data_IF_210891755342
#
_entry.id   IF_210891755342
#
_cell.length_a   1.000
_cell.length_b   1.000
_cell.length_c   1.000
_cell.angle_alpha   90.00
_cell.angle_beta   90.00
_cell.angle_gamma   90.00
#
_symmetry.space_group_name_H-M   'P 1'
#
loop_
_entity.id
_entity.type
_entity.pdbx_description
1 polymer ?
#
# COMPACT_ATOMS: atom_id res chain seq x y z
N UNK A 1 60.79 -51.76 21.93
CA UNK A 1 60.81 -50.00 20.95
C UNK A 1 59.73 -48.94 21.39
N UNK A 2 59.90 -47.44 21.94
CA UNK A 2 58.96 -47.05 22.65
C UNK A 2 57.48 -46.13 21.80
N UNK A 3 56.82 -45.45 22.78
CA UNK A 3 55.46 -45.26 22.65
C UNK A 3 55.52 -43.59 21.72
N UNK A 4 54.39 -42.89 21.70
CA UNK A 4 53.51 -42.92 22.77
C UNK A 4 52.29 -41.99 22.34
N UNK A 5 51.02 -41.90 22.93
CA UNK A 5 50.11 -40.99 23.78
C UNK A 5 48.88 -41.38 22.59
N UNK A 6 47.46 -41.28 23.26
CA UNK A 6 47.24 -40.84 24.41
C UNK A 6 46.23 -39.58 24.10
N UNK A 7 45.03 -39.82 23.68
CA UNK A 7 44.46 -37.98 23.70
C UNK A 7 42.57 -38.71 24.04
N UNK A 8 42.51 -38.46 25.41
CA UNK A 8 41.56 -38.61 26.06
C UNK A 8 40.59 -37.13 25.34
N UNK A 9 39.15 -37.24 25.12
CA UNK A 9 38.67 -36.64 24.54
C UNK A 9 38.03 -36.28 26.15
N UNK A 10 38.16 -34.32 26.75
CA UNK A 10 37.05 -34.59 27.78
C UNK A 10 35.84 -33.82 27.63
N UNK A 11 34.99 -34.19 28.96
CA UNK A 11 34.00 -34.29 28.88
C UNK A 11 32.95 -32.39 28.91
N UNK A 12 32.01 -32.61 27.85
CA UNK A 12 31.42 -31.59 27.75
C UNK A 12 31.08 -30.43 28.34
N UNK A 13 31.90 -30.55 29.74
CA UNK A 13 31.34 -29.54 30.99
C UNK A 13 32.09 -28.35 31.29
N UNK A 14 33.36 -28.12 29.98
CA UNK A 14 34.19 -27.07 29.93
C UNK A 14 34.04 -25.78 29.12
N UNK A 15 33.53 -25.70 28.09
CA UNK A 15 33.38 -25.52 26.59
C UNK A 15 32.24 -24.25 27.13
N UNK A 16 31.80 -23.97 28.52
CA UNK A 16 30.77 -22.76 28.94
C UNK A 16 31.49 -21.60 29.89
N UNK A 17 32.94 -21.88 29.93
CA UNK A 17 33.61 -20.65 30.74
C UNK A 17 34.01 -20.07 29.83
N UNK A 18 33.69 -19.95 28.85
CA UNK A 18 34.48 -18.74 27.29
C UNK A 18 34.00 -17.87 26.83
N UNK A 19 32.87 -17.31 27.60
CA UNK A 19 32.11 -17.14 26.72
C UNK A 19 31.34 -15.64 27.49
N UNK A 20 32.15 -15.16 28.44
CA UNK A 20 31.44 -14.43 29.26
C UNK A 20 32.75 -13.45 30.10
N UNK A 21 33.29 -12.85 28.96
CA UNK A 21 34.31 -11.78 29.71
C UNK A 21 34.64 -11.06 28.12
N UNK A 22 34.87 -9.42 28.24
CA UNK A 22 35.31 -8.83 27.21
C UNK A 22 34.20 -8.07 26.27
N UNK A 23 33.29 -7.02 26.75
CA UNK A 23 32.73 -6.24 26.18
C UNK A 23 33.34 -4.61 26.94
N UNK A 24 34.31 -3.96 26.41
CA UNK A 24 34.97 -2.76 26.75
C UNK A 24 34.49 -1.70 25.48
N UNK A 25 33.52 -0.38 26.19
CA UNK A 25 33.57 0.78 25.01
C UNK A 25 35.22 1.40 24.99
N UNK A 26 35.76 1.21 23.90
CA UNK A 26 36.68 2.09 23.66
C UNK A 26 36.43 3.61 23.74
N UNK A 27 36.91 4.07 24.85
CA UNK A 27 37.11 5.80 25.09
C UNK A 27 38.48 6.03 23.97
N UNK A 28 37.81 7.38 23.41
CA UNK A 28 39.19 7.75 22.57
C UNK A 28 39.41 9.52 23.40
N UNK A 29 40.37 9.57 24.04
CA UNK A 29 41.22 10.68 24.96
C UNK A 29 41.22 12.36 23.74
N UNK A 30 40.35 13.17 24.06
CA UNK A 30 41.49 14.74 24.56
C UNK A 30 41.04 15.38 22.60
N UNK A 31 40.52 16.05 22.67
CA UNK A 31 40.98 17.56 22.04
C UNK A 31 39.98 18.65 22.68
N UNK A 32 40.68 19.31 23.44
CA UNK A 32 40.46 21.17 23.82
C UNK A 32 40.22 21.63 22.82
N UNK A 33 38.84 22.08 22.51
CA UNK A 33 39.51 23.76 21.77
C UNK A 33 37.55 24.31 22.20
N UNK A 34 37.95 25.33 23.02
CA UNK A 34 37.16 26.36 23.77
C UNK A 34 36.56 27.26 22.26
N UNK A 35 35.54 27.38 21.42
CA UNK A 35 34.83 28.47 21.28
C UNK A 35 33.77 28.41 21.82
N UNK A 36 33.78 30.24 22.64
CA UNK A 36 33.10 30.32 23.57
C UNK A 36 31.31 30.78 22.36
N UNK A 37 30.23 30.57 22.72
CA UNK A 37 29.06 31.16 21.98
C UNK A 37 28.58 32.03 23.14
N UNK A 38 28.84 33.44 23.01
CA UNK A 38 28.00 34.21 23.71
C UNK A 38 26.31 33.83 23.74
N UNK A 39 25.46 33.70 24.36
CA UNK A 39 24.09 33.60 24.28
C UNK A 39 23.24 35.22 23.73
N UNK A 40 23.38 35.36 22.84
CA UNK A 40 22.20 36.27 22.14
C UNK A 40 21.24 36.84 22.83
N UNK A 41 21.07 38.16 23.45
CA UNK A 41 20.20 38.82 23.74
C UNK A 41 18.62 38.37 23.20
N UNK A 42 18.12 38.12 23.81
CA UNK A 42 16.30 38.12 23.50
C UNK A 42 15.78 39.55 22.70
N UNK A 43 15.55 39.15 21.40
CA UNK A 43 14.80 40.11 20.48
C UNK A 43 13.18 39.67 20.96
N UNK A 44 12.48 41.06 21.41
CA UNK A 44 11.49 41.24 22.02
C UNK A 44 10.68 40.91 20.42
N UNK A 45 9.14 40.72 20.73
CA UNK A 45 8.44 40.79 19.74
C UNK A 45 8.01 41.97 19.11
N UNK A 46 8.08 42.57 17.98
CA UNK A 46 7.64 43.30 17.35
C UNK A 46 6.02 43.57 17.60
N UNK A 47 5.66 44.96 18.01
CA UNK A 47 4.29 45.17 17.59
C UNK A 47 3.72 45.44 16.40
N UNK A 48 3.12 44.18 16.19
CA UNK A 48 2.24 43.86 15.17
C UNK A 48 1.39 45.51 15.12
N UNK A 49 1.98 45.96 14.41
CA UNK A 49 0.79 47.51 13.51
C UNK A 49 -0.31 47.10 13.07
N UNK A 50 -1.68 47.48 13.81
CA UNK A 50 -2.78 47.22 13.44
C UNK A 50 -3.03 47.89 11.75
N UNK A 51 -3.41 46.76 10.99
CA UNK A 51 -3.93 47.84 9.64
C UNK A 51 -4.95 48.71 9.54
N UNK A 52 -4.58 49.87 8.99
CA UNK A 52 -5.09 50.87 8.81
C UNK A 52 -6.82 50.70 8.08
N UNK A 53 -7.90 51.26 8.99
CA UNK A 53 -9.50 51.16 8.84
C UNK A 53 -9.44 51.82 7.13
N UNK A 54 -10.17 50.55 6.09
CA UNK A 54 -10.54 51.05 4.79
C UNK A 54 -11.43 52.30 4.81
N UNK A 55 -11.33 52.63 4.07
CA UNK A 55 -12.11 54.35 3.86
C UNK A 55 -14.11 53.66 3.50
N UNK A 56 -15.20 54.24 4.47
CA UNK A 56 -16.21 53.88 4.74
C UNK A 56 -16.94 54.18 3.53
N UNK A 57 -18.17 53.13 3.07
CA UNK A 57 -18.74 53.53 2.11
C UNK A 57 -19.84 54.23 2.28
N UNK A 58 -19.81 55.37 0.91
CA UNK A 58 -20.53 56.43 0.81
C UNK A 58 -22.00 56.17 0.42
N UNK A 59 -22.99 56.68 1.07
CA UNK A 59 -24.50 56.69 0.75
C UNK A 59 -24.92 56.13 -0.06
N UNK A 60 -25.94 55.20 -0.24
CA UNK A 60 -26.90 55.28 -1.44
C UNK A 60 -27.62 55.90 -2.07
N UNK A 61 -27.12 56.42 -3.30
CA UNK A 61 -28.15 57.71 -4.15
C UNK A 61 -29.18 56.81 -3.87
N UNK A 62 -30.38 58.15 -3.79
CA UNK A 62 -31.94 57.51 -3.63
C UNK A 62 -31.57 57.80 -5.22
N UNK A 63 -32.40 56.69 -6.45
CA UNK A 63 -32.98 56.70 -7.56
C UNK A 63 -34.38 58.19 -7.58
N UNK A 64 -33.82 58.89 -8.19
CA UNK A 64 -34.79 59.94 -8.30
C UNK A 64 -35.86 59.59 -9.43
N UNK A 65 -37.21 59.53 -9.24
CA UNK A 65 -37.96 59.58 -10.29
C UNK A 65 -38.63 60.61 -10.77
N UNK A 66 -38.05 59.64 -12.37
CA UNK A 66 -38.62 61.15 -13.29
C UNK A 66 -40.02 61.33 -13.91
N UNK A 67 -40.40 62.44 -13.39
CA UNK A 67 -41.82 62.57 -13.69
C UNK A 67 -42.49 63.04 -15.23
N UNK A 68 -41.94 61.92 -16.09
CA UNK A 68 -42.39 61.97 -17.19
C UNK A 68 -43.01 60.70 -17.43
N UNK A 69 -43.74 59.82 -17.08
CA UNK A 69 -44.93 59.04 -17.42
C UNK A 69 -46.41 59.71 -17.48
N UNK A 70 -46.74 60.11 -18.70
CA UNK A 70 -48.37 59.63 -18.90
C UNK A 70 -49.25 59.10 -18.33
N UNK A 71 -50.52 59.07 -17.74
CA UNK A 71 -51.34 58.22 -17.33
C UNK A 71 -51.40 56.91 -18.30
N UNK A 72 -51.52 55.87 -17.48
CA UNK A 72 -52.02 54.43 -18.05
C UNK A 72 -53.73 54.47 -18.06
N UNK A 73 -53.81 54.07 -19.63
CA UNK A 73 -55.06 53.87 -19.69
C UNK A 73 -55.56 52.29 -19.30
N UNK A 74 -57.20 52.49 -18.25
CA UNK A 74 -57.40 51.62 -17.64
C UNK A 74 -57.88 50.14 -18.36
N UNK A 75 -57.13 49.95 -19.58
CA UNK A 75 -57.64 49.02 -20.59
C UNK A 75 -56.95 48.01 -20.91
N UNK A 76 -56.24 48.17 -20.45
CA UNK A 76 -54.98 46.65 -20.73
C UNK A 76 -54.77 45.60 -19.35
N UNK A 77 -55.56 45.58 -18.40
CA UNK A 77 -55.74 44.72 -17.77
C UNK A 77 -56.40 43.59 -18.01
N UNK A 78 -56.07 42.48 -18.83
CA UNK A 78 -56.42 41.57 -18.80
C UNK A 78 -55.14 40.47 -19.77
N UNK A 79 -54.49 39.86 -18.95
CA UNK A 79 -53.43 39.05 -19.62
C UNK A 79 -52.57 38.13 -18.15
N UNK A 80 -53.31 37.34 -17.75
CA UNK A 80 -52.11 36.02 -17.07
C UNK A 80 -51.02 35.94 -17.54
N UNK A 81 -49.87 36.16 -16.83
CA UNK A 81 -48.68 35.44 -18.30
C UNK A 81 -48.95 34.01 -18.46
N UNK A 82 -48.96 33.73 -19.44
CA UNK A 82 -49.20 32.05 -19.37
C UNK A 82 -47.57 31.62 -19.08
N UNK A 83 -47.70 30.62 -17.82
CA UNK A 83 -46.77 29.59 -17.73
C UNK A 83 -46.14 29.23 -19.03
N UNK A 84 -44.86 29.62 -19.25
CA UNK A 84 -43.78 29.14 -20.36
C UNK A 84 -43.93 27.66 -19.71
N UNK A 85 -44.51 26.93 -20.60
CA UNK A 85 -43.85 25.12 -20.40
C UNK A 85 -42.33 24.78 -20.09
N UNK A 86 -41.93 24.84 -18.94
CA UNK A 86 -40.54 24.31 -18.97
C UNK A 86 -40.52 23.37 -20.09
N UNK A 87 -39.11 23.41 -20.68
CA UNK A 87 -38.73 22.02 -21.72
C UNK A 87 -38.34 20.73 -20.67
N UNK A 88 -38.65 20.04 -20.58
CA UNK A 88 -39.04 18.68 -19.98
C UNK A 88 -37.07 18.65 -20.16
N UNK A 89 -36.70 19.10 -19.01
CA UNK A 89 -35.00 18.81 -18.82
C UNK A 89 -34.27 17.94 -19.15
N UNK A 90 -33.61 18.03 -20.04
CA UNK A 90 -32.59 16.61 -20.87
C UNK A 90 -32.12 15.81 -19.29
N UNK A 91 -32.44 15.12 -19.51
CA UNK A 91 -32.52 14.19 -18.58
C UNK A 91 -31.04 13.50 -19.23
N UNK A 92 -30.20 13.84 -18.65
CA UNK A 92 -28.71 13.14 -18.65
C UNK A 92 -28.53 11.59 -19.47
N UNK A 93 -28.37 11.82 -20.66
CA UNK A 93 -28.29 10.35 -21.85
C UNK A 93 -27.92 9.06 -20.95
N UNK A 94 -28.31 8.04 -20.28
CA UNK A 94 -27.88 7.04 -19.62
C UNK A 94 -25.98 6.77 -20.05
N UNK A 95 -25.91 6.64 -18.43
CA UNK A 95 -24.09 6.63 -19.04
C UNK A 95 -24.17 5.01 -19.92
N UNK A 96 -23.57 5.14 -20.91
CA UNK A 96 -23.17 3.92 -21.68
C UNK A 96 -22.07 2.74 -21.47
N UNK A 97 -22.31 1.70 -21.76
CA UNK A 97 -21.45 0.67 -21.44
C UNK A 97 -19.59 0.89 -21.85
N UNK A 98 -19.97 1.90 -23.11
CA UNK A 98 -18.64 2.16 -23.40
C UNK A 98 -18.26 3.29 -23.11
N UNK A 99 -18.57 4.07 -22.09
CA UNK A 99 -18.55 5.41 -21.45
C UNK A 99 -17.82 4.78 -20.17
N UNK A 100 -18.31 3.99 -19.64
CA UNK A 100 -17.27 2.90 -18.42
C UNK A 100 -16.54 2.39 -19.06
N UNK A 101 -16.23 1.54 -19.54
CA UNK A 101 -15.45 0.85 -19.96
C UNK A 101 -14.39 0.79 -20.92
N UNK A 102 -14.50 2.05 -21.99
CA UNK A 102 -13.79 2.34 -23.09
C UNK A 102 -14.22 1.69 -24.17
N UNK A 103 -15.25 0.01 -24.42
CA UNK A 103 -15.08 -0.84 -25.40
C UNK A 103 -14.16 -1.84 -24.92
N UNK A 104 -14.25 -2.84 -26.21
CA UNK A 104 -13.78 -4.02 -26.25
C UNK A 104 -11.82 -3.71 -25.94
N UNK A 105 -11.49 -2.86 -26.21
CA UNK A 105 -9.94 -2.25 -26.62
C UNK A 105 -9.70 -1.22 -25.34
N UNK A 106 -10.47 -1.18 -24.64
CA UNK A 106 -10.07 -0.49 -23.13
C UNK A 106 -10.53 -1.77 -22.47
N UNK A 107 -10.82 -2.87 -22.21
CA UNK A 107 -10.83 -3.77 -21.45
C UNK A 107 -9.57 -4.72 -21.59
N UNK A 108 -9.13 -4.90 -23.06
CA UNK A 108 -7.59 -5.09 -23.26
C UNK A 108 -6.28 -4.50 -22.45
N UNK A 109 -7.04 -2.81 -22.81
CA UNK A 109 -5.40 -2.04 -22.30
C UNK A 109 -5.39 -2.24 -20.73
N UNK A 110 -6.84 -2.19 -20.54
CA UNK A 110 -6.70 -2.28 -18.81
C UNK A 110 -6.16 -3.81 -18.09
N UNK A 111 -6.55 -4.63 -18.46
CA UNK A 111 -6.07 -5.63 -18.43
C UNK A 111 -4.28 -5.86 -18.40
N UNK A 112 -4.01 -4.98 -19.60
CA UNK A 112 -2.23 -5.58 -19.85
C UNK A 112 -1.30 -4.34 -18.73
N UNK A 113 -2.35 -3.43 -17.91
CA UNK A 113 -1.65 -2.12 -17.10
C UNK A 113 -2.07 -3.21 -15.90
N UNK A 114 -3.01 -3.77 -15.43
CA UNK A 114 -3.04 -4.80 -14.10
C UNK A 114 -2.23 -5.46 -14.28
N UNK A 115 -1.76 -6.76 -14.90
CA UNK A 115 -0.66 -7.21 -15.54
C UNK A 115 1.00 -6.58 -15.39
N UNK A 116 1.06 -5.74 -15.49
CA UNK A 116 2.16 -4.84 -15.55
C UNK A 116 2.16 -4.16 -13.99
N UNK A 117 1.12 -3.69 -13.18
CA UNK A 117 1.14 -3.55 -11.78
C UNK A 117 1.82 -4.61 -10.84
N UNK A 118 1.13 -6.06 -11.28
CA UNK A 118 1.24 -6.90 -10.38
C UNK A 118 2.46 -7.57 -10.81
N UNK A 119 3.25 -7.28 -12.17
CA UNK A 119 4.41 -7.96 -12.68
C UNK A 119 5.48 -8.34 -11.11
N UNK A 120 5.74 -7.30 -10.40
CA UNK A 120 6.97 -7.73 -9.07
C UNK A 120 6.70 -8.24 -8.25
N UNK A 121 5.32 -8.18 -7.84
CA UNK A 121 4.56 -8.95 -6.59
C UNK A 121 4.29 -10.65 -7.22
N UNK A 122 4.22 -10.80 -8.51
CA UNK A 122 4.55 -11.87 -8.89
C UNK A 122 5.55 -12.36 -8.55
N UNK A 123 6.21 -11.83 -9.07
CA UNK A 123 7.82 -12.35 -9.09
C UNK A 123 8.54 -12.31 -7.68
N UNK A 124 8.15 -11.46 -6.85
CA UNK A 124 8.41 -11.26 -5.35
C UNK A 124 7.40 -12.87 -4.88
N UNK A 125 6.25 -13.47 -5.30
CA UNK A 125 6.04 -14.56 -4.62
C UNK A 125 6.68 -15.77 -5.25
N UNK A 126 6.87 -15.74 -6.04
CA UNK A 126 7.74 -16.88 -7.12
C UNK A 126 8.86 -17.17 -6.18
N UNK A 127 9.88 -16.21 -5.66
CA UNK A 127 11.30 -16.49 -5.21
C UNK A 127 11.01 -16.29 -3.57
N UNK A 128 9.93 -16.26 -2.99
CA UNK A 128 9.44 -16.34 -1.62
C UNK A 128 9.29 -17.57 -1.61
N UNK A 129 8.13 -18.31 -2.84
CA UNK A 129 7.83 -20.23 -2.67
C UNK A 129 9.34 -20.63 -2.63
N UNK A 130 10.36 -19.98 -3.41
CA UNK A 130 11.44 -21.10 -3.82
C UNK A 130 12.17 -21.20 -3.18
N UNK A 131 12.62 -19.47 -1.97
CA UNK A 131 13.24 -19.81 -0.92
C UNK A 131 12.62 -20.18 0.44
N UNK A 132 11.31 -20.35 0.21
CA UNK A 132 10.66 -21.38 1.87
C UNK A 132 10.78 -22.94 1.26
N UNK A 133 10.49 -23.15 0.15
CA UNK A 133 11.01 -24.80 -0.56
C UNK A 133 11.95 -25.63 -0.34
N UNK A 134 13.05 -24.63 -0.86
CA UNK A 134 14.88 -24.88 -0.57
C UNK A 134 15.25 -24.65 0.85
N UNK A 135 14.49 -24.15 1.95
CA UNK A 135 14.40 -23.87 3.48
C UNK A 135 16.02 -22.95 3.64
N UNK A 136 15.64 -22.30 2.41
CA UNK A 136 16.57 -21.30 2.70
C UNK A 136 16.22 -20.31 3.91
N UNK A 137 17.42 -19.41 4.56
CA UNK A 137 16.96 -18.57 5.41
C UNK A 137 16.33 -19.35 7.18
N UNK A 138 16.32 -20.16 7.43
CA UNK A 138 16.20 -21.16 8.76
C UNK A 138 16.27 -20.06 9.83
N UNK A 139 17.47 -19.28 9.60
CA UNK A 139 17.63 -18.54 11.02
C UNK A 139 16.56 -17.43 11.27
N UNK A 140 15.41 -17.09 10.15
CA UNK A 140 15.02 -16.33 10.12
C UNK A 140 13.14 -16.68 10.07
N UNK A 141 12.74 -18.41 10.46
CA UNK A 141 11.82 -18.83 9.97
C UNK A 141 10.76 -18.47 11.71
N UNK A 142 11.30 -17.49 12.19
CA UNK A 142 10.58 -17.14 13.49
C UNK A 142 8.64 -17.03 13.21
N UNK A 143 8.11 -17.17 13.84
CA UNK A 143 6.46 -16.61 13.44
C UNK A 143 6.59 -15.50 13.70
N UNK A 144 6.08 -14.43 12.46
CA UNK A 144 5.67 -13.43 13.00
C UNK A 144 4.90 -12.80 14.30
N UNK A 145 3.68 -13.27 14.86
CA UNK A 145 3.17 -13.39 16.16
C UNK A 145 4.10 -13.83 17.36
N UNK A 146 5.75 -14.09 17.11
CA UNK A 146 6.23 -14.40 17.90
C UNK A 146 5.47 -15.61 19.08
N UNK A 147 4.80 -16.46 18.68
CA UNK A 147 4.03 -17.27 19.71
C UNK A 147 3.21 -16.96 20.64
N UNK A 148 2.74 -15.46 20.43
CA UNK A 148 1.57 -14.22 21.04
C UNK A 148 0.13 -15.33 20.58
N UNK A 149 -0.59 -15.36 21.73
CA UNK A 149 -2.10 -15.98 20.84
C UNK A 149 -2.64 -14.46 21.54
N UNK A 150 -4.30 -14.85 21.25
CA UNK A 150 -5.57 -14.13 21.23
C UNK A 150 -6.67 -15.13 21.80
N UNK A 151 -7.50 -14.90 23.25
CA UNK A 151 -8.18 -15.83 23.78
C UNK A 151 -7.83 -17.52 23.27
N UNK A 152 -6.86 -17.85 23.66
CA UNK A 152 -6.20 -19.40 23.87
C UNK A 152 -5.44 -19.86 22.08
N UNK A 153 -5.94 -18.69 21.37
CA UNK A 153 -5.37 -19.49 19.94
C UNK A 153 -4.44 -18.15 19.72
N UNK A 154 -3.44 -18.87 18.54
CA UNK A 154 -2.70 -18.22 17.83
C UNK A 154 -3.11 -16.75 17.24
N UNK A 155 -2.16 -15.67 16.98
CA UNK A 155 -2.67 -14.60 16.67
C UNK A 155 -2.44 -14.91 14.99
N UNK A 156 -0.88 -15.04 14.42
CA UNK A 156 -1.28 -15.57 13.11
C UNK A 156 -0.86 -17.28 12.34
N UNK A 157 0.19 -17.65 13.35
CA UNK A 157 0.21 -19.13 13.75
C UNK A 157 1.42 -19.06 12.36
N UNK A 158 2.23 -20.34 12.39
CA UNK A 158 3.68 -20.35 12.52
C UNK A 158 3.87 -20.49 10.78
N UNK A 159 2.83 -20.64 9.96
CA UNK A 159 3.28 -20.57 8.61
C UNK A 159 3.47 -19.06 7.87
N UNK A 160 3.63 -17.53 9.00
CA UNK A 160 3.65 -16.59 8.89
C UNK A 160 4.74 -16.10 9.84
N UNK A 161 6.02 -16.18 8.83
CA UNK A 161 7.08 -16.19 9.31
C UNK A 161 7.82 -14.46 8.99
N UNK A 162 8.76 -14.12 9.92
CA UNK A 162 9.47 -13.23 9.22
C UNK A 162 10.17 -13.15 8.19
N UNK A 163 10.82 -14.11 8.06
CA UNK A 163 11.79 -14.99 6.52
C UNK A 163 10.56 -14.26 5.01
N UNK A 164 9.50 -15.13 5.71
CA UNK A 164 9.12 -15.17 4.17
C UNK A 164 8.25 -13.59 4.27
N UNK A 165 7.83 -12.84 4.87
CA UNK A 165 7.78 -11.36 4.77
C UNK A 165 9.22 -10.59 4.54
N UNK A 166 9.89 -10.71 4.97
CA UNK A 166 11.49 -9.85 4.31
C UNK A 166 11.84 -10.23 3.04
N UNK A 167 11.62 -11.39 2.89
CA UNK A 167 11.79 -12.27 1.57
C UNK A 167 10.54 -11.49 -0.34
N UNK A 168 9.66 -11.19 0.73
CA UNK A 168 8.30 -10.88 -0.13
C UNK A 168 8.17 -8.80 -0.72
N UNK A 169 8.64 -8.45 0.93
CA UNK A 169 8.74 -7.32 0.56
C UNK A 169 10.34 -6.84 -0.35
N UNK A 170 11.20 -7.27 0.09
CA UNK A 170 12.65 -7.22 -0.38
C UNK A 170 12.55 -7.00 -2.04
N UNK A 171 12.09 -8.59 -2.14
CA UNK A 171 12.14 -8.76 -3.67
C UNK A 171 11.20 -7.85 -4.46
N UNK A 172 10.01 -7.67 -4.03
CA UNK A 172 9.30 -6.64 -4.45
C UNK A 172 9.42 -5.52 -4.84
N UNK A 173 10.81 -4.70 -3.88
CA UNK A 173 11.55 -3.61 -3.94
C UNK A 173 12.51 -3.76 -5.20
N UNK A 174 13.29 -5.12 -5.32
CA UNK A 174 14.26 -5.48 -6.49
C UNK A 174 13.33 -5.28 -7.47
N UNK A 175 12.10 -5.68 -7.70
CA UNK A 175 11.32 -6.40 -8.79
C UNK A 175 10.94 -4.94 -9.70
N UNK A 176 10.49 -4.22 -8.57
CA UNK A 176 9.75 -2.67 -8.67
C UNK A 176 11.12 -1.88 -9.56
N UNK A 177 12.31 -1.77 -8.99
CA UNK A 177 13.15 -1.07 -9.43
C UNK A 177 13.43 -1.11 -10.62
N UNK A 178 13.57 -2.58 -11.40
CA UNK A 178 14.22 -2.48 -13.27
C UNK A 178 12.61 -2.37 -13.53
N UNK A 179 11.51 -2.46 -12.82
CA UNK A 179 10.17 -2.08 -13.90
C UNK A 179 10.38 -0.39 -13.71
N UNK A 180 10.26 -0.14 -13.17
CA UNK A 180 10.61 1.85 -12.93
C UNK A 180 11.39 2.23 -13.70
N UNK A 181 12.38 1.37 -14.38
CA UNK A 181 13.63 2.05 -14.73
C UNK A 181 14.33 1.85 -16.31
N UNK A 182 14.29 0.59 -16.26
CA UNK A 182 14.71 -0.26 -17.49
C UNK A 182 13.75 -1.01 -18.30
N UNK A 183 12.83 -1.49 -17.73
CA UNK A 183 11.62 -2.21 -18.45
C UNK A 183 10.63 -0.94 -18.71
N UNK A 184 10.50 -0.05 -18.94
CA UNK A 184 9.40 1.20 -19.36
C UNK A 184 8.26 0.43 -20.48
N UNK A 185 7.16 1.22 -20.20
CA UNK A 185 6.33 0.91 -20.82
C UNK A 185 5.00 1.58 -20.59
N UNK A 186 4.86 3.33 -21.16
CA UNK A 186 4.38 4.06 -20.74
C UNK A 186 3.19 3.84 -20.42
N UNK A 187 2.40 3.22 -21.92
CA UNK A 187 0.97 2.65 -21.65
C UNK A 187 0.39 1.56 -20.56
N UNK A 188 1.28 1.28 -20.39
CA UNK A 188 1.04 0.36 -19.07
C UNK A 188 1.03 0.27 -17.58
N UNK A 189 1.67 1.98 -17.49
CA UNK A 189 1.95 2.94 -16.23
C UNK A 189 0.72 3.25 -15.30
N UNK A 190 0.10 2.80 -14.59
CA UNK A 190 -0.94 3.85 -13.64
C UNK A 190 0.38 4.60 -12.64
N UNK A 191 1.24 4.37 -12.65
CA UNK A 191 2.57 5.59 -11.79
C UNK A 191 3.05 6.15 -13.00
N UNK A 192 3.80 7.56 -13.08
CA UNK A 192 4.42 7.85 -13.80
C UNK A 192 5.72 7.64 -13.22
N UNK A 193 6.81 7.15 -13.98
CA UNK A 193 7.80 6.68 -13.22
C UNK A 193 8.75 7.76 -14.10
N UNK A 194 8.31 8.85 -15.17
CA UNK A 194 9.45 9.35 -15.50
C UNK A 194 9.85 10.97 -14.72
N UNK A 195 8.95 11.43 -13.84
CA UNK A 195 9.44 12.39 -12.80
C UNK A 195 9.55 12.11 -11.40
N UNK A 196 10.22 10.90 -11.22
CA UNK A 196 10.14 10.36 -9.80
C UNK A 196 11.35 9.54 -9.98
N UNK A 197 12.58 9.83 -9.01
CA UNK A 197 13.62 9.31 -8.46
C UNK A 197 13.64 7.99 -8.16
N UNK A 198 14.76 7.38 -8.29
CA UNK A 198 14.91 5.98 -7.57
C UNK A 198 14.04 5.85 -6.30
N UNK A 199 14.09 6.65 -5.27
CA UNK A 199 13.03 6.63 -4.06
C UNK A 199 11.74 6.32 -3.99
N UNK A 200 11.01 7.05 -5.35
CA UNK A 200 9.90 6.55 -5.38
C UNK A 200 9.49 4.81 -6.15
N UNK A 201 10.36 4.49 -6.80
CA UNK A 201 10.53 2.84 -7.32
C UNK A 201 10.29 2.38 -6.05
N UNK A 202 11.49 2.84 -4.74
CA UNK A 202 11.60 1.97 -3.57
C UNK A 202 10.27 1.85 -2.76
N UNK A 203 9.75 3.49 -3.28
CA UNK A 203 8.27 3.34 -1.86
C UNK A 203 7.50 2.60 -2.62
N UNK A 204 6.80 2.17 -3.77
CA UNK A 204 6.22 2.15 -4.66
C UNK A 204 6.50 0.18 -4.18
N UNK A 205 7.71 -0.15 -4.37
CA UNK A 205 8.27 -1.60 -3.80
C UNK A 205 7.45 -2.35 -2.96
N UNK A 206 8.08 -1.43 -1.44
CA UNK A 206 7.83 -1.40 -0.37
C UNK A 206 6.28 -2.07 -0.03
N UNK A 207 5.21 -0.55 -0.57
CA UNK A 207 4.14 -0.60 -0.50
C UNK A 207 3.34 -1.54 -0.89
N UNK A 208 3.92 -2.26 -2.66
CA UNK A 208 3.48 -3.22 -2.80
C UNK A 208 3.95 -4.43 -1.98
N UNK A 209 4.92 -4.84 -1.61
CA UNK A 209 5.27 -5.76 -0.56
C UNK A 209 4.61 -6.33 0.83
N UNK A 210 4.31 -4.93 1.50
CA UNK A 210 4.16 -4.57 3.06
C UNK A 210 2.71 -4.91 2.75
N UNK A 211 1.96 -4.02 1.53
CA UNK A 211 0.15 -4.50 1.53
C UNK A 211 -0.18 -5.56 1.31
N UNK A 212 0.98 -6.28 0.29
CA UNK A 212 0.96 -7.88 0.09
C UNK A 212 0.65 -9.18 1.71
N UNK A 213 1.99 -8.70 2.31
CA UNK A 213 2.39 -8.95 3.93
C UNK A 213 0.84 -9.12 4.91
N UNK A 214 0.89 -7.64 4.60
CA UNK A 214 0.06 -7.09 6.00
C UNK A 214 -1.21 -7.64 5.49
N UNK A 215 -1.70 -7.56 4.22
CA UNK A 215 -3.12 -8.05 3.99
C UNK A 215 -3.40 -9.68 4.53
N UNK A 216 -2.76 -10.39 4.36
CA UNK A 216 -2.61 -11.37 4.51
C UNK A 216 -3.02 -11.66 6.13
N UNK A 217 -2.31 -11.04 7.05
CA UNK A 217 -2.95 -11.05 8.76
C UNK A 217 -4.09 -11.13 9.11
N UNK A 218 -4.89 -10.16 8.55
CA UNK A 218 -6.55 -10.24 9.20
C UNK A 218 -7.11 -11.51 9.15
N UNK A 219 -6.73 -12.16 7.84
CA UNK A 219 -7.05 -12.85 7.61
C UNK A 219 -6.83 -14.65 8.03
N UNK A 220 -5.12 -14.75 8.39
CA UNK A 220 -4.50 -15.63 9.18
C UNK A 220 -5.40 -15.44 10.77
N UNK A 221 -5.65 -13.62 11.44
CA UNK A 221 -5.97 -14.11 12.50
C UNK A 221 -7.31 -14.39 12.11
N UNK A 222 -8.36 -14.12 11.76
CA UNK A 222 -10.00 -14.95 11.99
C UNK A 222 -9.88 -16.37 11.63
N UNK A 223 -8.78 -17.02 10.68
CA UNK A 223 -8.84 -18.68 10.36
C UNK A 223 -8.08 -18.95 12.01
N UNK A 224 -7.33 -18.53 12.73
CA UNK A 224 -7.03 -18.94 13.80
C UNK A 224 -8.03 -19.09 14.72
N UNK A 225 -8.96 -17.84 14.97
CA UNK A 225 -9.59 -17.76 16.08
C UNK A 225 -10.82 -18.97 15.66
N UNK A 226 -11.18 -19.31 14.27
CA UNK A 226 -11.82 -20.46 14.42
C UNK A 226 -11.65 -21.72 14.33
N UNK A 227 -10.51 -21.83 14.89
CA UNK A 227 -10.06 -22.87 15.24
C UNK A 227 -9.30 -23.55 13.79
N UNK A 228 -9.19 -23.07 13.28
CA UNK A 228 -8.06 -23.45 11.59
C UNK A 228 -7.06 -23.25 11.73
N UNK A 229 -6.20 -24.39 12.10
CA UNK A 229 -4.40 -24.62 11.82
C UNK A 229 -3.86 -23.95 10.99
N UNK A 230 -2.73 -23.65 10.94
CA UNK A 230 -1.77 -23.22 9.86
C UNK A 230 -1.55 -24.48 8.67
N UNK A 231 -1.69 -24.00 7.16
CA UNK A 231 -1.97 -25.07 6.20
C UNK A 231 -3.64 -25.86 6.10
N UNK A 232 -4.36 -25.35 7.14
CA UNK A 232 -5.91 -26.64 7.12
C UNK A 232 -6.60 -25.42 6.31
N UNK A 233 -7.73 -26.16 5.30
CA UNK A 233 -8.56 -25.78 4.68
C UNK A 233 -9.81 -25.00 5.66
N UNK A 234 -10.34 -24.41 5.58
CA UNK A 234 -11.15 -23.42 6.51
C UNK A 234 -12.94 -23.40 5.26
N UNK A 235 -13.41 -22.96 5.90
CA UNK A 235 -14.73 -23.28 4.94
C UNK A 235 -14.61 -22.75 3.71
N UNK A 236 -15.66 -22.91 2.01
CA UNK A 236 -15.37 -22.05 1.45
C UNK A 236 -15.31 -20.47 1.09
N UNK A 237 -15.63 -20.06 2.05
CA UNK A 237 -15.38 -18.21 1.80
C UNK A 237 -13.87 -18.19 2.52
N UNK A 238 -13.35 -19.24 3.50
CA UNK A 238 -12.11 -18.47 3.71
C UNK A 238 -10.69 -18.36 2.57
N UNK A 239 -11.80 -19.52 1.45
CA UNK A 239 -10.59 -19.94 0.38
C UNK A 239 -10.68 -18.69 -0.57
N UNK A 240 -11.79 -17.83 -0.37
CA UNK A 240 -12.32 -16.68 -1.26
C UNK A 240 -11.27 -15.82 -0.93
N UNK A 241 -11.25 -15.46 0.58
CA UNK A 241 -11.04 -14.56 1.21
C UNK A 241 -9.36 -14.69 1.28
N UNK A 242 -8.28 -15.67 1.19
CA UNK A 242 -7.03 -16.38 0.51
C UNK A 242 -6.80 -15.75 -0.13
N UNK A 243 -7.69 -15.62 -0.95
CA UNK A 243 -7.63 -15.25 -2.76
C UNK A 243 -7.25 -14.11 -2.79
N UNK A 244 -8.57 -13.20 -2.11
CA UNK A 244 -8.29 -11.47 -2.34
C UNK A 244 -7.64 -10.52 -0.62
N UNK A 245 -7.31 -11.38 0.01
CA UNK A 245 -7.18 -10.56 1.16
C UNK A 245 -5.33 -9.82 0.81
N UNK A 246 -4.89 -10.27 0.49
CA UNK A 246 -3.43 -9.93 0.05
C UNK A 246 -3.46 -9.09 -1.15
N UNK A 247 -4.11 -9.16 -1.74
CA UNK A 247 -4.87 -7.86 -2.83
C UNK A 247 -5.64 -6.45 -2.74
N UNK A 248 -6.24 -6.90 -1.69
CA UNK A 248 -6.90 -5.73 -0.96
C UNK A 248 -6.26 -4.90 -0.27
N UNK A 249 -4.82 -6.01 0.65
CA UNK A 249 -3.68 -5.06 1.04
C UNK A 249 -2.94 -4.23 0.40
N UNK A 250 -2.76 -4.71 -0.95
CA UNK A 250 -2.03 -3.87 -1.50
C UNK A 250 -2.49 -2.95 -2.44
N UNK A 251 -3.95 -2.79 -2.71
CA UNK A 251 -4.37 -1.67 -2.94
C UNK A 251 -4.90 -0.71 -2.08
N UNK A 252 -4.92 -0.53 -0.71
CA UNK A 252 -5.07 -0.07 0.33
C UNK A 252 -3.84 0.90 0.44
N UNK A 253 -2.76 0.11 0.65
CA UNK A 253 -1.53 0.59 0.87
C UNK A 253 -1.05 1.47 -0.41
N UNK A 254 -1.94 1.17 -1.16
CA UNK A 254 -1.47 2.38 -2.71
C UNK A 254 -1.96 3.51 -2.86
N UNK A 255 -3.07 3.79 -1.92
CA UNK A 255 -3.78 4.59 -1.88
C UNK A 255 -3.00 6.44 -1.25
N UNK A 256 -2.18 5.97 -0.51
CA UNK A 256 -1.34 7.06 -0.41
C UNK A 256 -0.60 7.92 -1.36
N UNK A 257 -0.51 6.51 -2.59
CA UNK A 257 0.64 7.73 -3.83
C UNK A 257 -0.20 7.61 -4.80
N UNK A 258 -1.35 6.80 -4.95
CA UNK A 258 -2.33 7.36 -5.97
C UNK A 258 -3.97 6.26 -5.81
N UNK A 259 -4.89 6.40 -5.82
CA UNK A 259 -6.29 5.93 -5.69
C UNK A 259 -6.41 5.62 -7.22
N UNK A 260 -5.88 4.37 -7.30
CA UNK A 260 -6.25 3.92 -8.54
C UNK A 260 -7.98 3.78 -8.83
N UNK A 261 -8.19 3.77 -10.19
CA UNK A 261 -9.91 3.76 -10.88
C UNK A 261 -10.17 2.25 -10.67
N UNK A 262 -11.46 2.46 -10.10
CA UNK A 262 -12.29 1.57 -9.82
C UNK A 262 -11.93 0.16 -10.90
N UNK A 263 -11.69 0.61 -11.91
CA UNK A 263 -11.98 -0.70 -12.80
C UNK A 263 -10.39 -1.32 -12.95
N UNK A 264 -9.14 -0.77 -12.08
CA UNK A 264 -8.17 -1.00 -12.14
C UNK A 264 -8.47 -1.75 -10.81
N UNK A 265 -9.20 -1.55 -9.64
CA UNK A 265 -9.12 -2.43 -8.78
C UNK A 265 -9.84 -3.11 -8.90
N UNK A 266 -11.23 -3.84 -9.72
CA UNK A 266 -11.81 -4.78 -10.07
C UNK A 266 -10.87 -5.90 -10.95
N UNK A 267 -10.17 -4.87 -11.58
CA UNK A 267 -8.91 -5.84 -12.69
C UNK A 267 -8.25 -6.68 -11.83
N UNK A 268 -7.41 -6.18 -11.06
CA UNK A 268 -6.39 -6.80 -9.99
C UNK A 268 -6.98 -7.42 -8.64
N UNK A 269 -8.50 -7.53 -8.20
CA UNK A 269 -9.09 -8.52 -7.72
C UNK A 269 -9.68 -9.49 -8.98
N UNK A 270 -9.95 -9.51 -10.25
CA UNK A 270 -10.93 -10.40 -10.92
C UNK A 270 -9.34 -11.35 -11.79
N UNK A 271 -7.93 -10.58 -12.12
CA UNK A 271 -6.72 -10.96 -12.95
C UNK A 271 -6.06 -11.75 -12.18
N UNK A 272 -5.84 -11.03 -10.68
CA UNK A 272 -4.76 -12.19 -9.93
C UNK A 272 -5.09 -12.61 -9.26
N UNK A 273 -6.41 -12.88 -8.88
CA UNK A 273 -7.35 -14.14 -8.26
C UNK A 273 -6.79 -15.25 -9.29
N UNK A 274 -7.79 -14.98 -10.52
CA UNK A 274 -7.50 -16.04 -11.52
C UNK A 274 -5.56 -16.74 -11.82
N UNK A 275 -5.05 -15.81 -12.00
CA UNK A 275 -3.47 -15.84 -12.32
C UNK A 275 -3.05 -16.77 -10.77
N UNK A 276 -3.37 -16.45 -9.48
CA UNK A 276 -3.15 -17.02 -8.46
C UNK A 276 -3.29 -18.59 -8.38
N UNK A 277 -4.84 -18.83 -9.04
CA UNK A 277 -5.68 -20.07 -9.06
C UNK A 277 -4.41 -21.16 -10.07
N UNK A 278 -4.02 -20.02 -11.09
CA UNK A 278 -3.63 -20.84 -12.08
C UNK A 278 -2.41 -21.13 -11.68
N UNK A 279 -1.50 -20.21 -11.02
CA UNK A 279 -0.06 -20.68 -10.24
C UNK A 279 -0.37 -21.94 -9.27
N UNK A 280 -1.40 -22.14 -8.47
CA UNK A 280 -1.71 -23.08 -7.47
C UNK A 280 -1.68 -24.24 -8.41
N UNK A 281 -2.40 -24.60 -9.64
CA UNK A 281 -2.60 -25.47 -10.45
C UNK A 281 -1.17 -26.23 -11.04
N UNK A 282 -0.27 -24.82 -11.44
CA UNK A 282 0.86 -24.80 -12.38
C UNK A 282 1.65 -25.85 -11.57
N UNK A 283 1.75 -25.44 -9.56
CA UNK A 283 2.57 -26.06 -8.87
C UNK A 283 1.90 -27.32 -8.35
N UNK A 284 0.70 -27.41 -8.56
CA UNK A 284 0.38 -29.16 -8.28
C UNK A 284 0.83 -30.44 -9.41
N UNK A 285 0.43 -29.63 -11.04
CA UNK A 285 0.94 -30.38 -11.52
C UNK A 285 2.21 -30.51 -11.69
N UNK A 286 3.64 -29.68 -11.44
CA UNK A 286 4.71 -29.43 -11.51
C UNK A 286 5.18 -30.66 -10.12
N UNK A 287 4.08 -31.23 -9.67
CA UNK A 287 4.89 -31.87 -8.25
C UNK A 287 5.19 -31.20 -7.40
N UNK A 288 5.10 -29.95 -7.41
CA UNK A 288 5.65 -28.65 -5.89
C UNK A 288 4.51 -28.50 -5.24
N UNK A 289 3.08 -28.70 -5.13
CA UNK A 289 2.38 -28.92 -4.34
C UNK A 289 1.31 -29.79 -4.49
N UNK A 290 0.69 -29.89 -2.94
CA UNK A 290 -0.12 -31.27 -2.79
C UNK A 290 -1.72 -30.93 -3.66
N UNK A 291 -1.95 -29.64 -3.51
CA UNK A 291 -3.33 -29.17 -3.69
C UNK A 291 -3.13 -27.70 -4.06
N UNK A 292 -4.33 -27.22 -4.72
CA UNK A 292 -4.63 -25.91 -5.09
C UNK A 292 -4.56 -24.75 -4.28
N UNK A 293 -5.16 -25.46 -3.39
CA UNK A 293 -6.17 -25.04 -1.52
C UNK A 293 -5.27 -25.16 -1.20
#
# INVERSE_FOLDING_TARGET
>A
MPGPAGGDLLPAAQAESLLVRGWRPLLVPGGHDQLRHDPEPARLPERRQAPARGPEPAPARALALDPARGDPDPARAEGWPRRRRGHPGRRGAPVTWNQIWGGWDGLGTESLRVLWLSLPVVLAALVQTIVLKLKLGQRWATPLDFGKTFRDKRLFGDNKTWRGAVVYVVFSVLFTIPQATFWRVPSLEYFDYTQTYLPWAIDLGLLLGLGFVLGELPNSFLKRQQGIGPGQSGKWWNAVLDQVDSLLGVLILLIPLRLLPLKAWLGVLIICTVLHSAFGLLFVVLGLKKSVY
#
